data_IF_033009027147
#
_entry.id   IF_033009027147
#
_cell.length_a   1.000
_cell.length_b   1.000
_cell.length_c   1.000
_cell.angle_alpha   90.00
_cell.angle_beta   90.00
_cell.angle_gamma   90.00
#
_symmetry.space_group_name_H-M   'P 1'
#
loop_
_entity.id
_entity.type
_entity.pdbx_description
1 polymer ?
#
# COMPACT_ATOMS: atom_id res chain seq x y z
N UNK A 1 10.88 -26.44 9.04
CA UNK A 1 10.90 -24.72 10.18
C UNK A 1 10.06 -23.59 10.00
N UNK A 2 9.50 -23.34 11.02
CA UNK A 2 8.59 -21.14 10.69
C UNK A 2 9.92 -20.73 10.30
N UNK A 3 9.84 -19.78 9.40
CA UNK A 3 10.88 -18.71 8.95
C UNK A 3 11.75 -17.86 10.24
N UNK A 4 10.81 -18.26 11.17
CA UNK A 4 11.66 -17.25 12.63
C UNK A 4 10.90 -15.48 12.63
N UNK A 5 10.17 -15.31 11.49
CA UNK A 5 9.40 -14.06 12.24
C UNK A 5 8.18 -14.70 12.34
N UNK A 6 8.23 -14.50 14.02
CA UNK A 6 7.04 -15.09 14.77
C UNK A 6 5.81 -13.98 14.68
N UNK A 7 4.65 -13.95 15.33
CA UNK A 7 3.62 -13.13 15.19
C UNK A 7 3.89 -11.77 16.38
N UNK A 8 4.80 -12.07 17.22
CA UNK A 8 5.51 -11.59 18.24
C UNK A 8 6.15 -9.79 17.61
N UNK A 9 6.78 -10.43 16.15
CA UNK A 9 7.91 -9.35 15.49
C UNK A 9 6.46 -8.33 14.73
N UNK A 10 5.21 -7.98 14.91
CA UNK A 10 4.55 -7.22 14.48
C UNK A 10 3.81 -6.67 15.53
N UNK A 11 3.27 -5.68 15.98
CA UNK A 11 4.12 -4.09 15.40
C UNK A 11 5.65 -3.95 14.98
N UNK A 12 6.34 -3.12 14.04
CA UNK A 12 7.68 -3.36 14.02
C UNK A 12 8.03 -1.75 14.77
N UNK A 13 9.28 -2.02 15.72
CA UNK A 13 10.18 -0.83 16.56
C UNK A 13 9.28 0.40 16.30
N UNK A 14 9.22 0.42 14.75
CA UNK A 14 9.07 2.17 14.23
C UNK A 14 7.67 2.39 14.78
N UNK A 15 6.43 1.09 14.09
CA UNK A 15 5.10 1.03 14.29
C UNK A 15 4.79 1.51 16.25
N UNK A 16 5.37 0.81 16.72
CA UNK A 16 5.24 0.90 18.39
C UNK A 16 5.44 2.17 18.73
N UNK A 17 6.49 2.92 18.55
CA UNK A 17 6.71 4.41 18.99
C UNK A 17 5.65 5.58 18.16
N UNK A 18 5.43 5.06 17.15
CA UNK A 18 3.89 6.08 16.68
C UNK A 18 3.10 5.47 16.65
N UNK A 19 2.67 4.60 18.05
CA UNK A 19 1.56 4.60 18.45
C UNK A 19 0.83 3.24 17.86
N UNK A 20 1.30 2.85 17.04
CA UNK A 20 0.31 1.10 16.55
C UNK A 20 1.32 0.35 17.74
N UNK A 21 0.98 -0.21 19.23
CA UNK A 21 1.15 -0.75 19.69
C UNK A 21 0.78 -2.39 19.86
N UNK A 22 -0.38 -2.52 19.34
CA UNK A 22 -0.89 -4.02 18.79
C UNK A 22 -1.45 -4.36 17.63
N UNK A 23 -0.83 -6.08 16.78
CA UNK A 23 -1.09 -6.00 15.94
C UNK A 23 -2.68 -6.09 15.83
N UNK A 24 -3.89 -6.18 16.62
CA UNK A 24 -5.28 -5.50 16.21
C UNK A 24 -5.46 -4.00 15.77
N UNK A 25 -4.80 -3.32 16.32
CA UNK A 25 -4.70 -1.38 15.62
C UNK A 25 -4.19 -1.73 14.74
N UNK A 26 -2.86 -2.31 14.67
CA UNK A 26 -2.57 -2.40 12.78
C UNK A 26 -3.79 -2.69 12.19
N UNK A 27 -3.98 -3.82 12.15
CA UNK A 27 -4.97 -4.95 11.29
C UNK A 27 -5.94 -4.39 10.97
N UNK A 28 -7.10 -3.44 12.10
CA UNK A 28 -7.98 -2.68 12.12
C UNK A 28 -7.72 -1.42 11.05
N UNK A 29 -6.92 -0.97 10.93
CA UNK A 29 -6.57 0.21 10.36
C UNK A 29 -6.34 -0.44 9.16
N UNK A 30 -5.30 -1.76 8.80
CA UNK A 30 -5.34 -2.01 7.64
C UNK A 30 -6.98 -2.88 6.97
N UNK A 31 -7.52 -3.23 7.19
CA UNK A 31 -9.24 -3.28 6.96
C UNK A 31 -9.98 -2.64 6.39
N UNK A 32 -9.70 -1.01 7.58
CA UNK A 32 -10.34 0.24 6.64
C UNK A 32 -10.12 0.47 5.23
N UNK A 33 -8.76 0.41 4.73
CA UNK A 33 -8.61 0.61 3.13
C UNK A 33 -9.48 -0.16 2.43
N UNK A 34 -10.45 -1.52 2.69
CA UNK A 34 -11.51 -2.13 1.98
C UNK A 34 -12.45 -1.18 1.61
N UNK A 35 -13.10 -0.50 2.69
CA UNK A 35 -14.03 0.54 2.74
C UNK A 35 -15.35 -0.28 3.32
N UNK A 36 -16.35 -0.37 3.00
CA UNK A 36 -17.75 -0.40 3.07
C UNK A 36 -18.09 -1.73 2.42
N UNK A 37 -17.47 -1.69 1.28
CA UNK A 37 -17.78 -2.40 -0.51
C UNK A 37 -17.88 -4.13 0.01
N UNK A 38 -18.86 -4.91 -0.45
CA UNK A 38 -18.93 -6.81 -0.13
C UNK A 38 -17.67 -7.31 -0.45
N UNK A 39 -17.04 -7.98 0.03
CA UNK A 39 -15.33 -8.94 -0.17
C UNK A 39 -16.72 -10.14 -1.59
N UNK A 40 -16.16 -9.81 -2.70
CA UNK A 40 -16.42 -10.63 -3.82
C UNK A 40 -15.94 -11.93 -4.05
N UNK A 41 -14.28 -11.96 -3.92
CA UNK A 41 -14.03 -12.88 -3.88
C UNK A 41 -12.48 -13.03 -2.71
N UNK A 42 -11.69 -14.20 -2.68
CA UNK A 42 -10.53 -14.12 -1.51
C UNK A 42 -9.54 -14.97 -2.50
N UNK A 43 -8.62 -14.72 -3.14
CA UNK A 43 -7.49 -14.93 -3.82
C UNK A 43 -6.11 -15.46 -3.32
N UNK A 44 -5.91 -16.73 -3.70
CA UNK A 44 -4.59 -17.08 -3.02
C UNK A 44 -2.74 -16.42 -3.80
N UNK A 45 -1.75 -16.44 -3.46
CA UNK A 45 -0.63 -16.00 -3.81
C UNK A 45 -0.30 -16.40 -5.31
N UNK A 46 0.17 -15.98 -6.67
CA UNK A 46 -0.60 -15.22 -6.83
C UNK A 46 -1.83 -15.05 -7.93
N UNK A 47 -2.89 -15.42 -7.64
CA UNK A 47 -3.88 -15.86 -8.60
C UNK A 47 -4.30 -14.56 -9.16
N UNK A 48 -4.89 -14.37 -9.97
CA UNK A 48 -5.36 -13.59 -10.82
C UNK A 48 -6.67 -13.14 -10.62
N UNK A 49 -7.11 -11.67 -10.18
CA UNK A 49 -8.27 -11.28 -10.59
C UNK A 49 -9.21 -11.45 -11.56
N UNK A 50 -10.61 -12.13 -11.34
CA UNK A 50 -11.41 -12.36 -12.27
C UNK A 50 -13.13 -11.91 -11.99
N UNK A 51 -13.42 -11.16 -11.21
CA UNK A 51 -14.37 -10.70 -10.70
C UNK A 51 -14.11 -9.11 -10.40
N UNK A 52 -14.91 -8.32 -10.84
CA UNK A 52 -15.23 -6.62 -10.73
C UNK A 52 -15.56 -6.86 -9.13
N UNK A 53 -15.15 -5.51 -8.16
CA UNK A 53 -15.10 -5.23 -6.62
C UNK A 53 -14.19 -5.40 -6.24
N UNK A 54 -14.43 -5.74 -4.67
CA UNK A 54 -13.61 -5.92 -3.12
C UNK A 54 -12.76 -7.14 -3.29
N UNK A 55 -11.83 -7.44 -3.91
CA UNK A 55 -11.07 -8.54 -4.19
C UNK A 55 -10.18 -9.24 -2.57
N UNK A 56 -9.98 -10.05 -1.80
CA UNK A 56 -8.82 -10.05 -0.91
C UNK A 56 -7.84 -10.67 -1.58
N UNK A 57 -6.22 -10.56 -1.36
CA UNK A 57 -5.48 -11.25 -2.15
C UNK A 57 -4.18 -11.94 -0.49
N UNK A 58 -4.37 -13.20 -0.37
CA UNK A 58 -3.48 -13.49 0.54
C UNK A 58 -2.40 -13.49 0.57
N UNK A 59 -1.27 -12.29 0.57
CA UNK A 59 -0.12 -11.85 0.11
C UNK A 59 0.92 -12.29 2.09
N UNK A 60 2.48 -12.01 1.92
CA UNK A 60 2.95 -11.98 2.71
C UNK A 60 2.83 -10.15 3.23
N UNK A 61 2.95 -9.71 4.78
CA UNK A 61 3.29 -8.66 4.86
C UNK A 61 4.57 -7.72 4.85
N UNK A 62 5.26 -8.28 3.99
CA UNK A 62 6.60 -7.58 3.35
C UNK A 62 5.73 -6.75 2.44
N UNK A 63 6.45 -4.89 2.41
CA UNK A 63 6.00 -4.44 1.67
C UNK A 63 6.40 -4.48 0.22
N UNK A 64 7.51 -5.22 -0.12
CA UNK A 64 7.86 -5.44 -1.84
C UNK A 64 7.41 -6.74 -2.22
N UNK A 65 7.06 -8.05 -1.29
CA UNK A 65 6.31 -8.98 -1.60
C UNK A 65 4.86 -8.80 -2.04
N UNK A 66 4.25 -8.04 -0.80
CA UNK A 66 2.73 -8.26 -1.02
C UNK A 66 2.38 -7.11 -2.39
N UNK A 67 3.30 -5.75 -2.70
CA UNK A 67 3.35 -5.20 -3.92
C UNK A 67 3.50 -5.92 -5.27
N UNK A 68 4.51 -7.17 -5.53
CA UNK A 68 4.78 -7.81 -6.39
C UNK A 68 3.75 -8.63 -6.90
N UNK A 69 2.88 -9.48 -5.67
CA UNK A 69 1.61 -10.24 -5.41
C UNK A 69 0.65 -9.36 -5.84
N UNK A 70 0.47 -8.09 -5.73
CA UNK A 70 -0.81 -7.30 -6.41
C UNK A 70 -0.81 -7.32 -7.84
N UNK A 71 0.05 -6.53 -8.14
CA UNK A 71 0.72 -6.32 -9.70
C UNK A 71 0.70 -7.45 -10.60
N UNK A 72 1.15 -9.11 -9.97
CA UNK A 72 1.35 -10.36 -10.40
C UNK A 72 -0.09 -10.67 -10.16
N UNK A 73 -1.44 -9.97 -9.30
CA UNK A 73 -2.36 -10.54 -9.46
C UNK A 73 -3.37 -9.63 -10.67
N UNK A 74 -2.70 -8.78 -11.26
CA UNK A 74 -3.48 -7.95 -12.27
C UNK A 74 -3.89 -6.63 -11.93
N UNK A 75 -3.20 -5.79 -10.63
CA UNK A 75 -2.97 -4.47 -10.53
C UNK A 75 -2.17 -3.38 -11.46
N UNK A 76 -3.43 -2.57 -12.05
CA UNK A 76 -2.65 -1.83 -12.82
C UNK A 76 -2.11 -0.42 -12.13
N UNK A 77 -2.53 -0.08 -10.89
CA UNK A 77 -2.26 1.19 -10.07
C UNK A 77 -1.89 0.42 -8.54
N UNK A 78 -1.00 0.75 -7.62
CA UNK A 78 -1.16 0.52 -6.68
C UNK A 78 -0.59 1.81 -5.59
N UNK A 79 -1.94 2.04 -4.59
CA UNK A 79 -2.06 2.70 -3.87
C UNK A 79 -1.16 2.44 -2.39
N UNK A 80 0.14 2.71 -2.17
CA UNK A 80 1.12 2.64 -1.11
C UNK A 80 0.87 3.33 -0.30
N UNK A 81 0.02 3.09 1.08
CA UNK A 81 0.07 4.45 2.27
C UNK A 81 1.05 4.07 2.79
N UNK A 82 1.38 5.02 3.79
CA UNK A 82 3.02 5.32 4.35
C UNK A 82 3.27 6.29 5.10
N UNK A 83 3.05 5.89 6.78
CA UNK A 83 3.04 7.19 7.73
C UNK A 83 4.56 7.41 7.66
N UNK A 84 5.83 6.38 7.55
CA UNK A 84 7.64 6.93 7.59
C UNK A 84 8.07 7.05 6.35
N UNK A 85 7.58 7.03 4.64
CA UNK A 85 7.87 7.04 3.79
C UNK A 85 8.76 5.90 2.70
N UNK A 86 8.46 5.16 3.24
CA UNK A 86 9.05 3.97 2.71
C UNK A 86 8.82 3.62 0.97
N UNK A 87 10.49 3.74 0.24
CA UNK A 87 10.20 4.01 -1.08
C UNK A 87 9.95 3.23 -1.79
N UNK A 88 9.15 2.40 -1.47
CA UNK A 88 8.80 1.25 -2.58
C UNK A 88 7.93 1.28 -3.74
N UNK A 89 8.20 1.02 -5.02
CA UNK A 89 7.76 1.04 -6.34
C UNK A 89 7.90 -0.33 -6.76
N UNK A 90 7.67 -0.48 -8.36
CA UNK A 90 7.13 -2.17 -9.10
C UNK A 90 7.65 -2.03 -10.20
N UNK A 91 8.55 -2.24 -10.97
CA UNK A 91 8.76 -2.25 -12.20
C UNK A 91 7.48 -2.51 -13.47
N UNK A 92 6.63 -2.79 -13.27
CA UNK A 92 5.30 -3.18 -14.26
C UNK A 92 4.13 -2.25 -13.91
N UNK A 93 4.09 -1.79 -12.52
CA UNK A 93 2.29 -0.94 -12.71
C UNK A 93 3.21 0.69 -11.82
N UNK A 94 2.33 1.51 -11.83
CA UNK A 94 2.82 2.72 -10.99
C UNK A 94 2.75 2.26 -9.40
N UNK A 95 3.31 2.52 -8.58
CA UNK A 95 3.03 2.87 -7.16
C UNK A 95 3.07 4.32 -6.86
N UNK A 96 1.76 4.73 -6.43
CA UNK A 96 1.07 6.00 -5.81
C UNK A 96 1.36 6.21 -4.28
N UNK A 97 2.68 6.63 -4.08
CA UNK A 97 2.64 6.98 -2.43
C UNK A 97 2.19 7.86 -1.80
N UNK A 98 1.09 7.13 -1.04
CA UNK A 98 0.00 8.31 -0.60
C UNK A 98 0.45 8.61 1.14
N UNK A 99 0.57 9.74 1.73
CA UNK A 99 1.17 9.45 3.23
C UNK A 99 -0.41 9.90 3.86
N UNK A 100 0.48 9.63 5.31
CA UNK A 100 -1.00 9.41 6.10
C UNK A 100 -0.91 10.40 7.43
N UNK A 101 0.40 11.68 7.09
CA UNK A 101 0.20 12.63 7.50
C UNK A 101 1.09 13.75 6.81
N UNK A 102 0.78 15.27 6.70
CA UNK A 102 1.21 16.32 6.04
C UNK A 102 2.79 16.53 6.56
N UNK A 103 3.04 16.05 8.06
CA UNK A 103 4.84 16.53 7.94
C UNK A 103 5.61 15.56 7.32
N UNK A 104 5.19 14.21 7.16
CA UNK A 104 6.22 13.26 5.82
C UNK A 104 5.82 13.76 4.62
N UNK A 105 4.96 14.49 3.68
CA UNK A 105 4.44 15.05 2.66
C UNK A 105 5.49 16.07 2.55
N UNK A 106 5.99 17.05 3.81
CA UNK A 106 6.40 18.45 3.37
C UNK A 106 7.84 17.57 3.70
N UNK A 107 7.99 16.67 4.58
CA UNK A 107 9.78 16.34 4.71
C UNK A 107 10.36 15.85 3.22
N UNK A 108 9.14 14.88 2.73
CA UNK A 108 10.00 13.86 1.46
C UNK A 108 9.14 14.19 0.54
N UNK A 109 8.77 15.18 -0.25
CA UNK A 109 8.07 15.95 -1.21
C UNK A 109 9.02 14.73 -2.68
N UNK A 110 9.36 14.49 -2.58
CA UNK A 110 10.06 13.78 -3.39
C UNK A 110 9.70 12.36 -3.65
N UNK A 111 9.64 12.25 -2.78
CA UNK A 111 8.72 10.41 -3.01
C UNK A 111 7.24 10.59 -2.67
N UNK A 112 6.56 11.46 -1.43
CA UNK A 112 5.14 11.49 -1.45
C UNK A 112 4.25 11.81 -2.86
N UNK A 113 3.23 11.50 -3.48
CA UNK A 113 2.80 11.78 -4.47
C UNK A 113 1.38 12.52 -4.23
N UNK A 114 0.19 11.77 -2.93
CA UNK A 114 -0.67 12.45 -2.49
C UNK A 114 -0.26 12.94 -0.82
N UNK A 115 -0.95 13.58 -0.06
CA UNK A 115 -1.00 13.86 0.81
C UNK A 115 -2.90 13.49 1.66
N UNK A 116 -2.64 12.57 2.51
CA UNK A 116 -3.79 12.75 3.39
C UNK A 116 -3.76 13.33 5.11
N UNK A 117 -3.03 13.62 5.29
CA UNK A 117 -2.90 14.74 6.48
C UNK A 117 -3.71 15.31 6.98
N UNK A 118 -4.49 16.54 5.95
CA UNK A 118 -4.98 17.36 6.19
C UNK A 118 -6.56 16.36 6.60
N UNK A 119 -6.47 15.45 6.59
CA UNK A 119 -7.70 14.68 6.95
C UNK A 119 -7.35 15.21 8.98
N UNK A 120 -6.49 14.68 9.04
CA UNK A 120 -6.06 14.91 10.43
C UNK A 120 -6.26 16.27 11.43
N UNK A 121 -5.77 17.65 10.30
CA UNK A 121 -5.56 18.85 10.85
C UNK A 121 -7.47 19.10 10.46
N UNK A 122 -8.23 18.47 9.97
CA UNK A 122 -9.43 18.96 9.79
C UNK A 122 -9.95 19.79 8.55
N UNK A 123 -8.49 20.14 7.82
CA UNK A 123 -9.04 21.33 7.02
C UNK A 123 -9.57 20.12 5.63
N UNK A 124 -9.77 19.18 5.74
CA UNK A 124 -10.10 18.08 4.78
C UNK A 124 -11.20 17.30 5.10
N UNK A 125 -12.14 16.61 4.70
CA UNK A 125 -12.54 15.67 4.79
C UNK A 125 -12.22 14.66 4.39
N UNK A 126 -12.73 12.85 4.71
CA UNK A 126 -12.13 11.61 4.14
C UNK A 126 -13.24 11.80 2.98
N UNK A 127 -14.22 12.37 2.17
CA UNK A 127 -14.73 12.53 0.84
C UNK A 127 -14.25 13.03 -0.41
N UNK A 128 -13.81 14.77 0.60
CA UNK A 128 -12.98 15.52 -0.06
C UNK A 128 -11.45 14.78 -0.39
N UNK A 129 -11.03 14.08 0.36
CA UNK A 129 -9.70 13.15 0.34
C UNK A 129 -9.82 11.99 -0.39
N UNK A 130 -10.76 11.49 -0.73
CA UNK A 130 -11.01 10.46 -1.67
C UNK A 130 -11.20 10.59 -2.97
N UNK A 131 -11.89 12.03 -3.13
CA UNK A 131 -12.32 12.31 -4.64
C UNK A 131 -11.31 13.10 -5.64
N UNK A 132 -10.15 13.74 -4.47
CA UNK A 132 -8.94 14.16 -5.06
C UNK A 132 -8.48 13.07 -5.27
N UNK A 133 -8.38 11.70 -4.67
CA UNK A 133 -7.43 10.84 -4.56
C UNK A 133 -7.19 10.19 -5.77
N UNK A 134 -9.36 9.98 -6.10
CA UNK A 134 -9.61 9.48 -7.11
C UNK A 134 -9.39 10.31 -8.71
N UNK A 135 -9.27 10.96 -8.44
CA UNK A 135 -8.88 12.27 -9.71
C UNK A 135 -7.38 12.03 -10.23
N UNK A 136 -6.45 12.18 -8.75
CA UNK A 136 -4.96 11.99 -8.92
C UNK A 136 -4.85 10.54 -9.53
N UNK A 137 -5.69 9.28 -9.43
CA UNK A 137 -5.42 8.12 -9.61
C UNK A 137 -6.11 8.04 -11.46
N UNK A 138 -6.80 8.50 -11.67
CA UNK A 138 -7.71 8.81 -12.86
C UNK A 138 -6.18 9.37 -13.88
N UNK A 139 -5.70 10.74 -13.49
CA UNK A 139 -4.51 11.11 -14.25
C UNK A 139 -2.96 10.82 -14.52
N UNK A 140 -2.98 9.54 -13.22
CA UNK A 140 -2.25 8.41 -13.25
C UNK A 140 -2.07 7.31 -14.33
N UNK A 141 -3.67 6.92 -14.49
CA UNK A 141 -3.93 6.03 -15.51
C UNK A 141 -3.99 6.41 -16.99
N UNK A 142 -3.97 7.34 -16.90
CA UNK A 142 -4.07 8.75 -18.16
C UNK A 142 -2.43 9.10 -18.73
N UNK A 143 -1.95 8.75 -17.78
CA UNK A 143 -0.18 9.00 -17.97
C UNK A 143 -0.27 10.13 -18.16
N UNK A 144 -1.07 11.61 -17.65
CA UNK A 144 -0.85 12.52 -17.45
C UNK A 144 0.03 13.28 -16.26
N UNK A 145 0.18 12.09 -14.95
CA UNK A 145 0.58 12.37 -13.74
C UNK A 145 1.69 11.12 -13.82
N UNK A 146 3.15 11.26 -13.86
CA UNK A 146 4.46 10.62 -13.65
C UNK A 146 4.26 10.39 -12.03
N UNK A 147 4.23 9.39 -11.22
CA UNK A 147 4.58 8.82 -9.91
C UNK A 147 5.76 8.97 -9.46
N UNK A 148 6.53 9.51 -8.29
CA UNK A 148 7.76 9.36 -7.47
C UNK A 148 8.49 8.50 -7.76
N UNK A 149 7.57 6.92 -7.95
CA UNK A 149 8.23 5.78 -8.06
C UNK A 149 8.89 5.51 -9.16
N UNK A 150 7.90 5.65 -10.17
CA UNK A 150 8.53 5.74 -11.92
C UNK A 150 9.77 6.50 -11.96
N UNK A 151 9.48 8.08 -11.96
CA UNK A 151 10.66 8.66 -12.19
C UNK A 151 11.69 8.65 -11.06
N UNK A 152 11.46 8.16 -10.14
CA UNK A 152 13.05 7.71 -9.24
C UNK A 152 13.78 6.18 -9.45
N UNK A 153 13.16 5.21 -10.49
CA UNK A 153 13.69 4.12 -10.90
C UNK A 153 13.11 3.22 -9.70
N UNK A 154 12.15 3.35 -9.09
CA UNK A 154 12.06 2.07 -7.86
C UNK A 154 11.49 0.89 -8.47
N UNK A 155 12.35 0.14 -8.96
CA UNK A 155 11.95 -1.16 -9.80
C UNK A 155 11.95 -2.63 -8.37
N UNK A 156 11.49 -2.59 -7.62
CA UNK A 156 11.40 -2.95 -6.75
C UNK A 156 10.81 -4.46 -7.01
N UNK A 157 11.20 -5.74 -6.84
CA UNK A 157 10.68 -6.85 -7.47
C UNK A 157 10.89 -8.39 -6.36
N UNK A 158 10.01 -8.73 -5.19
CA UNK A 158 10.30 -9.72 -4.54
C UNK A 158 9.15 -10.65 -4.87
N UNK A 159 9.73 -11.94 -5.25
CA UNK A 159 8.76 -13.22 -5.30
C UNK A 159 8.33 -13.88 -4.03
N UNK A 160 7.45 -14.03 -2.64
CA UNK A 160 6.93 -14.48 -1.82
C UNK A 160 7.57 -16.45 -2.15
N UNK A 161 8.61 -16.67 -1.53
CA UNK A 161 9.05 -18.04 -1.68
C UNK A 161 8.57 -18.90 -0.68
N UNK A 162 7.29 -19.99 -0.53
CA UNK A 162 6.78 -20.86 -0.12
C UNK A 162 6.95 -21.75 0.33
N UNK A 163 9.05 -21.94 0.82
CA UNK A 163 9.52 -23.25 0.56
C UNK A 163 10.85 -23.05 1.20
N UNK A 164 11.46 -23.97 1.23
CA UNK A 164 13.26 -23.75 0.93
C UNK A 164 13.77 -24.37 -0.02
N UNK A 165 14.73 -23.22 -0.69
CA UNK A 165 15.28 -23.49 -1.77
C UNK A 165 16.36 -25.08 -1.47
N UNK A 166 16.70 -25.98 -2.48
CA UNK A 166 17.26 -26.83 -2.64
C UNK A 166 19.00 -26.57 -3.39
#
# INVERSE_FOLDING_TARGET
KAAGSGFDMNPSPGNIRDGLITDAIKSAGAAKKGGTSPVVAVLDYPEKVTQAGLNLLCTPGNDVESTTAEVASGAQIVLFTTGLGTPTGNPVAPVVKVSSNTALAERMPDIIDFDTGPVISGDMTIEQAAENLLEYVVKVANGETEVSAIRLGQDDFIPWKRGVSL
#
